data_IF_257701636824
#
_entry.id   IF_257701636824
#
_cell.length_a   1.000
_cell.length_b   1.000
_cell.length_c   1.000
_cell.angle_alpha   90.00
_cell.angle_beta   90.00
_cell.angle_gamma   90.00
#
_symmetry.space_group_name_H-M   'P 1'
#
loop_
_entity.id
_entity.type
_entity.pdbx_description
1 polymer ?
#
# COMPACT_ATOMS: atom_id res chain seq x y z
N UNK A 1 -13.93 -28.92 -18.01
CA UNK A 1 -14.91 -28.39 -19.25
C UNK A 1 -14.69 -26.79 -18.85
N UNK A 2 -14.72 -26.37 -20.27
CA UNK A 2 -14.49 -24.79 -20.18
C UNK A 2 -15.85 -24.16 -19.70
N UNK A 3 -15.69 -23.55 -18.75
CA UNK A 3 -16.90 -22.62 -18.27
C UNK A 3 -17.47 -21.89 -19.40
N UNK A 4 -18.53 -21.95 -19.50
CA UNK A 4 -19.56 -21.31 -20.62
C UNK A 4 -19.68 -19.78 -20.15
N UNK A 5 -19.09 -19.23 -20.95
CA UNK A 5 -19.25 -17.78 -20.81
C UNK A 5 -20.22 -17.01 -20.57
N UNK A 6 -21.09 -16.63 -19.00
CA UNK A 6 -21.62 -16.25 -18.94
C UNK A 6 -21.91 -14.67 -20.00
N UNK A 7 -22.87 -14.05 -19.95
CA UNK A 7 -23.12 -12.73 -20.80
C UNK A 7 -22.50 -11.62 -19.68
N UNK A 8 -21.54 -11.24 -19.00
CA UNK A 8 -21.52 -10.12 -17.80
C UNK A 8 -22.85 -9.23 -18.07
N UNK A 9 -23.57 -9.25 -17.09
CA UNK A 9 -24.66 -7.90 -17.25
C UNK A 9 -23.58 -6.52 -17.16
N UNK A 10 -24.33 -5.72 -17.14
CA UNK A 10 -23.39 -3.96 -17.08
C UNK A 10 -22.94 -4.10 -15.39
N UNK A 11 -23.86 -4.63 -14.24
CA UNK A 11 -23.67 -4.69 -13.30
C UNK A 11 -22.19 -5.40 -12.40
N UNK A 12 -22.15 -6.39 -13.33
CA UNK A 12 -20.81 -7.50 -13.68
C UNK A 12 -19.49 -6.51 -13.51
N UNK A 13 -19.73 -5.51 -14.48
CA UNK A 13 -18.64 -5.26 -15.31
C UNK A 13 -17.47 -4.53 -13.99
N UNK A 14 -16.26 -4.51 -14.20
CA UNK A 14 -15.26 -3.72 -13.31
C UNK A 14 -15.00 -2.00 -13.83
N UNK A 15 -15.18 -1.26 -12.72
CA UNK A 15 -15.22 0.21 -13.26
C UNK A 15 -14.13 0.36 -14.57
N UNK A 16 -12.71 -0.01 -14.93
CA UNK A 16 -12.27 0.25 -16.00
C UNK A 16 -13.28 -0.44 -17.03
N UNK A 17 -13.73 -1.68 -17.11
CA UNK A 17 -14.59 -2.19 -18.28
C UNK A 17 -15.76 -1.88 -18.61
N UNK A 18 -16.39 -0.76 -17.56
CA UNK A 18 -17.82 0.15 -17.96
C UNK A 18 -17.04 1.03 -18.70
N UNK A 19 -15.77 1.69 -18.51
CA UNK A 19 -15.41 2.90 -19.33
C UNK A 19 -14.69 2.42 -20.12
N UNK A 20 -14.54 1.55 -20.71
CA UNK A 20 -14.00 0.80 -21.58
C UNK A 20 -12.68 0.99 -21.32
N UNK A 21 -11.80 1.38 -20.79
CA UNK A 21 -10.16 1.67 -20.14
C UNK A 21 -9.58 0.00 -19.78
N UNK A 22 -9.90 -0.93 -19.91
CA UNK A 22 -9.73 -2.07 -19.35
C UNK A 22 -8.36 -2.46 -20.29
N UNK A 23 -8.85 -2.52 -21.83
CA UNK A 23 -7.85 -2.66 -23.16
C UNK A 23 -6.92 -1.75 -23.28
N UNK A 24 -7.18 -0.10 -22.90
CA UNK A 24 -6.43 0.53 -22.76
C UNK A 24 -5.37 0.32 -22.10
N UNK A 25 -4.96 -0.18 -20.56
CA UNK A 25 -4.09 -0.04 -19.53
C UNK A 25 -3.67 -1.55 -19.74
N UNK A 26 -4.41 -2.40 -20.77
CA UNK A 26 -3.61 -3.55 -20.72
C UNK A 26 -2.58 -3.58 -22.05
N UNK A 27 -2.89 -2.40 -23.15
CA UNK A 27 -2.09 -1.78 -24.32
C UNK A 27 -0.48 -1.26 -23.45
N UNK A 28 -0.91 0.16 -22.65
CA UNK A 28 0.03 0.50 -21.90
C UNK A 28 0.95 -0.59 -20.92
N UNK A 29 0.75 -1.63 -20.63
CA UNK A 29 1.30 -2.48 -19.79
C UNK A 29 2.38 -3.07 -20.69
N UNK A 30 2.01 -3.75 -21.75
CA UNK A 30 2.14 -4.49 -22.89
C UNK A 30 3.38 -4.01 -23.48
N UNK A 31 2.75 -2.89 -23.85
CA UNK A 31 4.19 -1.75 -24.66
C UNK A 31 5.20 -1.49 -23.83
N UNK A 32 4.90 -0.83 -22.36
CA UNK A 32 6.02 -1.01 -21.26
C UNK A 32 6.73 -2.06 -21.26
N UNK A 33 6.12 -3.12 -21.13
CA UNK A 33 6.84 -4.42 -20.85
C UNK A 33 7.93 -4.75 -21.65
N UNK A 34 7.38 -4.10 -23.21
CA UNK A 34 8.42 -4.46 -24.32
C UNK A 34 9.10 -3.09 -24.67
N UNK A 35 9.40 -2.42 -23.49
CA UNK A 35 10.46 -1.71 -23.38
C UNK A 35 10.35 -0.25 -24.12
N UNK A 36 8.92 0.09 -25.13
CA UNK A 36 8.20 1.28 -25.54
C UNK A 36 8.56 2.52 -24.24
N UNK A 37 8.43 3.53 -25.29
CA UNK A 37 8.92 5.29 -25.05
C UNK A 37 7.27 5.67 -24.97
N UNK A 38 6.71 6.55 -23.90
CA UNK A 38 5.20 7.15 -24.10
C UNK A 38 5.45 8.45 -24.08
N UNK A 39 4.95 9.05 -25.34
CA UNK A 39 5.38 10.85 -25.78
C UNK A 39 4.35 11.79 -25.52
N UNK A 40 2.73 10.79 -25.90
CA UNK A 40 1.71 11.90 -25.86
C UNK A 40 0.61 10.80 -24.74
N UNK A 41 1.00 10.63 -23.68
CA UNK A 41 0.00 10.14 -22.35
C UNK A 41 -0.68 11.22 -22.35
N UNK A 42 -0.88 12.36 -22.01
CA UNK A 42 -1.67 13.41 -21.94
C UNK A 42 -2.93 13.43 -22.65
N UNK A 43 -2.91 13.66 -23.86
CA UNK A 43 -4.56 12.72 -24.61
C UNK A 43 -4.82 11.59 -24.20
N UNK A 44 -4.84 10.38 -23.66
CA UNK A 44 -5.51 9.43 -22.64
C UNK A 44 -5.60 10.12 -21.45
N UNK A 45 -4.83 10.86 -20.58
CA UNK A 45 -5.12 11.08 -19.48
C UNK A 45 -6.27 12.57 -19.21
N UNK A 46 -6.55 12.91 -20.47
CA UNK A 46 -7.77 13.76 -20.64
C UNK A 46 -8.45 13.58 -21.38
N UNK A 47 -8.82 12.19 -21.95
CA UNK A 47 -9.56 11.35 -22.85
C UNK A 47 -11.26 11.11 -21.48
N UNK A 48 -12.30 11.86 -22.29
CA UNK A 48 -13.55 11.72 -21.70
C UNK A 48 -13.63 10.22 -20.83
N UNK A 49 -13.61 8.87 -21.05
CA UNK A 49 -13.63 7.89 -20.51
C UNK A 49 -13.26 7.94 -19.28
N UNK A 50 -11.23 8.30 -19.39
CA UNK A 50 -10.23 8.37 -18.19
C UNK A 50 -10.55 9.56 -16.85
N UNK A 51 -11.15 10.19 -17.40
CA UNK A 51 -11.90 11.37 -16.32
C UNK A 51 -13.36 10.70 -15.47
N UNK A 52 -14.03 10.47 -16.83
CA UNK A 52 -15.26 9.70 -15.67
C UNK A 52 -14.61 8.70 -14.87
N UNK A 53 -13.87 7.66 -15.02
CA UNK A 53 -13.32 6.62 -15.04
C UNK A 53 -12.97 7.20 -12.98
N UNK A 54 -11.61 7.93 -13.41
CA UNK A 54 -11.18 8.80 -12.43
C UNK A 54 -12.44 9.31 -11.20
N UNK A 55 -13.11 9.89 -11.75
CA UNK A 55 -14.24 10.85 -10.68
C UNK A 55 -15.08 9.37 -10.12
N UNK A 56 -15.25 8.29 -10.34
CA UNK A 56 -15.93 7.24 -10.18
C UNK A 56 -15.06 6.45 -8.92
N UNK A 57 -13.71 6.54 -9.34
CA UNK A 57 -12.79 5.49 -8.43
C UNK A 57 -12.36 6.82 -6.99
N UNK A 58 -12.28 7.84 -7.40
CA UNK A 58 -12.38 8.96 -6.18
C UNK A 58 -13.49 8.98 -5.21
N UNK A 59 -14.60 8.64 -5.72
CA UNK A 59 -16.60 8.79 -4.96
C UNK A 59 -16.08 8.16 -4.01
N UNK A 60 -16.06 6.87 -4.41
CA UNK A 60 -16.04 5.62 -3.36
C UNK A 60 -14.97 5.86 -2.05
N UNK A 61 -14.34 6.40 -2.02
CA UNK A 61 -13.28 7.02 -0.98
C UNK A 61 -13.69 8.25 -0.02
N UNK A 62 -13.82 7.25 1.11
CA UNK A 62 -14.34 8.20 2.55
C UNK A 62 -14.03 9.84 2.41
N UNK A 63 -12.37 9.93 2.21
CA UNK A 63 -11.82 10.61 1.97
C UNK A 63 -12.26 11.99 1.16
N UNK A 64 -12.90 11.72 0.06
CA UNK A 64 -13.32 12.10 -0.68
C UNK A 64 -14.30 13.67 -0.29
N UNK A 65 -15.18 13.37 0.65
CA UNK A 65 -15.62 14.28 1.23
C UNK A 65 -15.18 15.48 2.11
N UNK A 66 -13.79 14.90 2.57
CA UNK A 66 -12.71 15.95 2.96
C UNK A 66 -12.31 17.05 2.28
N UNK A 67 -12.97 18.39 2.21
CA UNK A 67 -12.51 19.26 1.78
C UNK A 67 -10.90 19.73 1.58
N UNK A 68 -10.85 20.45 0.59
CA UNK A 68 -9.25 20.99 0.21
C UNK A 68 -9.17 22.65 0.94
N UNK A 69 -8.07 23.43 0.60
CA UNK A 69 -8.36 24.90 0.95
C UNK A 69 -9.51 25.35 0.44
N UNK A 70 -9.91 25.21 -0.98
CA UNK A 70 -10.99 25.68 -1.62
C UNK A 70 -12.46 25.20 -1.03
N UNK A 71 -12.25 24.22 0.50
CA UNK A 71 -13.35 23.75 0.75
C UNK A 71 -14.79 23.13 -0.21
N UNK A 72 -14.02 22.40 -1.00
CA UNK A 72 -14.93 21.88 -2.15
C UNK A 72 -14.61 20.58 -1.15
N UNK A 73 -15.74 19.62 -1.70
CA UNK A 73 -15.46 18.16 -1.87
C UNK A 73 -16.25 17.33 -2.72
N UNK A 74 -16.32 16.10 -2.75
CA UNK A 74 -16.63 15.54 -4.04
C UNK A 74 -18.17 16.12 -4.60
N UNK A 75 -19.28 16.30 -3.86
CA UNK A 75 -20.39 16.37 -4.00
C UNK A 75 -20.39 17.60 -4.80
N UNK A 76 -19.37 18.51 -4.89
CA UNK A 76 -19.21 20.14 -5.69
C UNK A 76 -18.61 19.47 -7.67
N UNK A 77 -18.20 18.03 -6.95
CA UNK A 77 -18.34 17.56 -8.46
C UNK A 77 -19.26 17.03 -9.28
N UNK A 78 -20.29 16.23 -7.94
CA UNK A 78 -21.20 15.58 -8.55
C UNK A 78 -22.78 15.94 -8.81
N UNK A 79 -22.46 17.42 -8.67
CA UNK A 79 -23.65 18.36 -8.84
C UNK A 79 -23.72 19.09 -9.81
N UNK A 80 -23.03 17.82 -10.95
CA UNK A 80 -21.80 18.69 -12.29
C UNK A 80 -22.85 17.63 -13.38
N UNK A 81 -22.98 17.65 -14.64
CA UNK A 81 -22.66 16.71 -15.85
C UNK A 81 -21.75 16.16 -16.05
N UNK A 82 -21.77 15.07 -16.77
CA UNK A 82 -20.19 14.08 -17.19
C UNK A 82 -19.54 15.26 -17.89
N UNK A 83 -20.14 15.78 -19.08
CA UNK A 83 -19.71 16.61 -19.97
C UNK A 83 -18.83 17.78 -19.45
N UNK A 84 -19.56 18.49 -18.84
CA UNK A 84 -19.26 19.68 -17.76
C UNK A 84 -18.16 19.65 -16.47
N UNK A 85 -17.74 18.03 -15.98
CA UNK A 85 -16.19 17.57 -15.52
C UNK A 85 -15.49 17.43 -16.27
N UNK A 86 -15.81 16.82 -17.22
CA UNK A 86 -14.67 16.64 -18.31
C UNK A 86 -14.22 17.86 -19.65
N UNK A 87 -14.90 18.91 -19.52
CA UNK A 87 -14.53 20.11 -19.81
C UNK A 87 -13.75 20.71 -18.86
N UNK A 88 -14.36 20.84 -17.24
CA UNK A 88 -13.64 21.26 -16.77
C UNK A 88 -12.20 20.92 -16.18
N UNK A 89 -12.07 19.67 -16.36
CA UNK A 89 -10.53 18.80 -16.43
C UNK A 89 -9.68 19.80 -17.46
N UNK A 90 -10.38 19.40 -18.44
CA UNK A 90 -9.45 20.06 -19.62
C UNK A 90 -9.24 21.41 -19.57
N UNK A 91 -10.12 22.26 -19.01
CA UNK A 91 -9.53 23.86 -18.41
C UNK A 91 -8.89 24.01 -17.85
N UNK A 92 -8.70 23.03 -16.52
CA UNK A 92 -8.06 23.14 -15.23
C UNK A 92 -6.63 22.71 -15.64
N UNK A 93 -6.25 22.22 -16.65
CA UNK A 93 -5.06 21.55 -16.95
C UNK A 93 -4.80 22.29 -18.31
N UNK A 94 -5.09 22.61 -19.17
CA UNK A 94 -4.99 23.01 -20.88
C UNK A 94 -5.34 24.46 -20.93
N UNK A 95 -6.11 25.03 -19.95
CA UNK A 95 -7.11 26.38 -20.65
C UNK A 95 -6.54 27.55 -20.23
N UNK A 96 -5.33 27.88 -19.18
CA UNK A 96 -4.32 28.83 -18.80
C UNK A 96 -2.99 28.50 -19.98
N UNK A 97 -2.87 30.01 -20.23
CA UNK A 97 -1.65 30.49 -20.76
C UNK A 97 -0.03 30.03 -20.42
N UNK A 98 -0.15 29.92 -18.80
CA UNK A 98 0.78 29.65 -17.81
C UNK A 98 0.50 27.66 -17.67
N UNK A 99 -0.10 27.18 -18.37
CA UNK A 99 -0.55 25.49 -17.73
C UNK A 99 -0.90 25.49 -16.55
N UNK A 100 -1.19 24.35 -15.93
CA UNK A 100 -1.57 23.74 -15.04
C UNK A 100 -1.27 24.39 -13.37
N UNK A 101 -1.93 24.91 -12.57
CA UNK A 101 -1.45 25.53 -11.91
C UNK A 101 -2.45 24.77 -10.21
N UNK A 102 -1.65 23.75 -9.70
CA UNK A 102 -2.53 23.08 -8.63
C UNK A 102 -2.60 24.31 -7.36
N UNK A 103 -3.95 24.31 -6.85
CA UNK A 103 -5.03 24.96 -5.72
C UNK A 103 -3.21 24.29 -4.34
N UNK A 104 -3.43 25.36 -3.17
CA UNK A 104 -2.76 24.78 -2.06
C UNK A 104 -3.03 24.22 -1.57
N UNK A 105 -2.25 22.85 -1.52
CA UNK A 105 -2.53 21.76 -0.30
C UNK A 105 -2.84 22.01 1.19
N UNK A 106 -3.93 21.42 1.92
CA UNK A 106 -4.44 22.26 3.12
C UNK A 106 -3.62 21.12 3.94
N UNK A 107 -2.94 21.72 5.13
CA UNK A 107 -1.80 20.80 6.16
C UNK A 107 -3.10 20.40 6.94
N UNK A 108 -2.68 19.12 7.53
CA UNK A 108 -3.51 18.19 8.89
C UNK A 108 -2.84 17.62 9.49
N UNK A 109 -2.07 18.23 10.41
CA UNK A 109 -1.61 16.64 11.25
C UNK A 109 -2.36 15.83 11.91
N UNK A 110 -2.19 14.48 11.77
CA UNK A 110 -2.70 13.39 12.68
C UNK A 110 -1.77 12.85 13.88
N UNK A 111 -2.46 12.86 14.92
CA UNK A 111 -1.52 12.43 15.90
C UNK A 111 -0.99 10.86 15.89
N UNK A 112 0.10 10.37 15.79
CA UNK A 112 0.26 8.83 16.40
C UNK A 112 0.16 8.58 17.60
N UNK A 113 0.21 6.97 18.03
CA UNK A 113 0.16 6.43 19.00
C UNK A 113 1.61 6.86 20.10
N UNK A 114 2.55 7.35 19.29
CA UNK A 114 3.67 6.92 19.90
C UNK A 114 4.28 9.01 20.39
N UNK A 115 3.12 9.39 20.55
CA UNK A 115 2.85 11.25 20.81
C UNK A 115 3.76 11.90 19.28
N UNK A 116 4.02 11.54 18.41
CA UNK A 116 4.71 12.01 17.88
C UNK A 116 3.58 12.39 16.20
N UNK A 117 3.39 13.55 15.30
CA UNK A 117 2.30 13.72 14.69
C UNK A 117 2.69 13.54 13.06
N UNK A 118 1.55 13.35 12.38
CA UNK A 118 1.98 12.45 10.75
C UNK A 118 1.25 14.01 10.12
N UNK A 119 2.06 14.51 9.23
CA UNK A 119 1.84 15.69 8.33
C UNK A 119 1.05 15.28 7.19
N UNK A 120 -0.29 15.71 7.35
CA UNK A 120 -0.93 14.92 6.08
C UNK A 120 -1.07 15.96 5.63
N UNK A 121 -0.97 15.92 3.80
CA UNK A 121 -1.21 17.40 2.87
C UNK A 121 -2.58 16.80 2.07
N UNK A 122 -3.87 17.78 2.01
CA UNK A 122 -4.84 17.23 1.42
C UNK A 122 -5.32 18.53 0.40
N UNK A 123 -4.96 17.89 -1.00
CA UNK A 123 -5.35 18.45 -2.24
C UNK A 123 -6.82 18.67 -1.91
N UNK A 124 -6.82 19.94 -3.07
CA UNK A 124 -8.67 20.37 -3.06
C UNK A 124 -8.95 18.98 -4.20
N UNK A 125 -10.03 18.76 -4.21
CA UNK A 125 -10.68 17.98 -4.57
C UNK A 125 -10.72 17.67 -5.92
N UNK A 126 -10.67 18.85 -7.16
CA UNK A 126 -10.37 18.72 -7.89
C UNK A 126 -8.97 18.72 -9.02
N UNK A 127 -7.69 18.68 -7.73
CA UNK A 127 -6.27 18.39 -8.28
C UNK A 127 -6.61 16.86 -7.97
N UNK A 128 -7.54 16.34 -7.09
CA UNK A 128 -7.31 14.65 -6.58
C UNK A 128 -7.75 14.34 -7.64
N UNK A 129 -9.06 15.17 -8.63
CA UNK A 129 -9.61 14.08 -9.65
C UNK A 129 -8.53 14.24 -10.89
N UNK A 130 -7.76 15.05 -11.06
CA UNK A 130 -6.60 15.06 -11.80
C UNK A 130 -5.19 14.29 -11.63
N UNK A 131 -4.83 14.03 -10.25
CA UNK A 131 -4.05 13.16 -9.62
C UNK A 131 -4.54 11.59 -10.32
N UNK A 132 -5.75 11.27 -9.84
CA UNK A 132 -6.26 9.92 -10.33
C UNK A 132 -6.55 9.47 -12.17
N UNK A 133 -6.84 10.98 -12.79
CA UNK A 133 -6.45 10.89 -13.81
C UNK A 133 -4.88 10.42 -14.66
N UNK A 134 -4.18 11.01 -14.13
CA UNK A 134 -2.66 10.72 -14.42
C UNK A 134 -2.27 9.13 -13.69
N UNK A 135 -2.64 9.17 -12.25
CA UNK A 135 -2.56 7.67 -11.59
C UNK A 135 -2.59 6.60 -12.53
N UNK A 136 -4.19 6.79 -12.80
CA UNK A 136 -4.62 5.20 -13.77
C UNK A 136 -3.86 5.09 -14.84
N UNK A 137 -3.54 5.97 -15.53
CA UNK A 137 -2.67 5.85 -17.14
C UNK A 137 -1.12 5.36 -17.02
N UNK A 138 -0.51 6.01 -15.90
CA UNK A 138 1.00 5.99 -15.34
C UNK A 138 1.15 4.47 -14.00
N UNK A 139 0.29 4.20 -13.82
CA UNK A 139 -0.24 2.64 -12.54
C UNK A 139 0.56 1.13 -13.71
N UNK A 140 -0.08 0.96 -15.02
CA UNK A 140 0.39 0.10 -15.79
C UNK A 140 1.59 0.03 -15.94
N UNK A 141 2.23 1.20 -16.69
CA UNK A 141 3.21 1.68 -17.57
C UNK A 141 4.51 1.17 -16.37
N UNK A 142 3.97 1.58 -14.76
CA UNK A 142 5.10 1.25 -13.88
C UNK A 142 5.20 0.54 -13.20
N UNK A 143 4.06 -0.42 -13.33
CA UNK A 143 3.28 -2.01 -13.00
C UNK A 143 4.83 -2.90 -13.70
N UNK A 144 4.48 -2.88 -14.72
CA UNK A 144 5.11 -3.81 -16.25
C UNK A 144 6.56 -3.61 -15.61
N UNK A 145 7.26 -2.21 -15.01
CA UNK A 145 8.96 -2.33 -14.66
C UNK A 145 9.04 -2.44 -13.09
N UNK A 146 7.70 -2.25 -12.61
CA UNK A 146 8.30 -2.70 -11.09
C UNK A 146 9.10 -3.91 -10.76
N UNK A 147 9.66 -4.23 -9.84
CA UNK A 147 10.46 -5.47 -8.73
C UNK A 147 9.31 -6.19 -8.24
N UNK A 148 9.54 -7.28 -8.78
CA UNK A 148 8.61 -8.25 -7.97
C UNK A 148 8.57 -8.80 -6.72
N UNK A 149 9.70 -8.03 -6.03
CA UNK A 149 10.04 -7.79 -4.38
C UNK A 149 9.39 -6.71 -3.56
N UNK A 150 8.71 -6.09 -4.59
CA UNK A 150 7.67 -4.87 -3.28
C UNK A 150 6.29 -5.07 -4.06
N UNK A 151 5.56 -4.36 -2.76
CA UNK A 151 4.53 -5.08 -2.47
C UNK A 151 3.48 -3.79 -1.79
N UNK A 152 3.54 -3.05 -1.74
CA UNK A 152 3.05 -1.64 -1.20
C UNK A 152 2.79 -0.93 -2.27
N UNK A 153 1.28 -0.88 -2.27
CA UNK A 153 0.35 0.88 -2.84
C UNK A 153 0.48 0.41 -4.50
N UNK A 154 0.58 -1.12 -5.19
CA UNK A 154 0.30 -1.54 -6.10
C UNK A 154 -1.03 -2.45 -5.98
N UNK A 155 -1.40 -2.95 -7.31
CA UNK A 155 -2.59 -3.78 -8.01
C UNK A 155 -2.20 -4.98 -7.46
N UNK A 156 -3.01 -5.97 -7.02
CA UNK A 156 -2.78 -7.60 -6.85
C UNK A 156 -2.10 -7.76 -5.91
N UNK A 157 -1.00 -7.04 -5.38
CA UNK A 157 -0.32 -7.06 -4.12
C UNK A 157 -0.98 -6.66 -2.95
N UNK A 158 -0.55 -7.66 -1.69
CA UNK A 158 -1.04 -7.21 -0.48
C UNK A 158 0.20 -8.07 0.54
N UNK A 159 -0.16 -7.29 1.75
CA UNK A 159 0.72 -8.16 2.93
C UNK A 159 0.58 -9.22 2.66
N UNK A 160 -0.44 -10.48 2.72
CA UNK A 160 0.02 -11.62 2.59
C UNK A 160 1.11 -12.06 1.67
N UNK A 161 1.13 -11.22 0.42
CA UNK A 161 2.41 -11.45 -0.60
C UNK A 161 3.75 -11.42 0.20
N UNK A 162 3.92 -10.47 0.62
CA UNK A 162 5.08 -10.17 1.63
C UNK A 162 5.32 -11.10 2.76
N UNK A 163 4.43 -11.07 3.50
CA UNK A 163 4.72 -12.01 4.55
C UNK A 163 5.07 -13.49 3.81
N UNK A 164 4.19 -14.22 2.86
CA UNK A 164 4.43 -15.57 2.57
C UNK A 164 5.91 -15.99 1.45
N UNK A 165 5.92 -14.68 1.01
CA UNK A 165 7.75 -13.99 0.86
C UNK A 165 9.21 -14.04 1.60
N UNK A 166 8.44 -13.79 2.79
CA UNK A 166 9.33 -13.61 4.53
C UNK A 166 9.16 -14.92 4.46
N UNK A 167 8.46 -15.61 4.95
CA UNK A 167 8.40 -16.95 5.51
C UNK A 167 9.22 -18.03 4.30
N UNK A 168 8.74 -17.88 3.50
CA UNK A 168 9.97 -18.59 1.98
C UNK A 168 11.46 -17.82 2.50
N UNK A 169 11.70 -16.73 2.73
CA UNK A 169 13.40 -16.76 2.92
C UNK A 169 13.77 -17.23 4.22
N UNK A 170 13.03 -16.64 5.41
CA UNK A 170 13.20 -17.69 6.91
C UNK A 170 13.23 -18.74 6.47
N UNK A 171 12.08 -19.77 6.20
CA UNK A 171 11.90 -21.02 6.84
C UNK A 171 12.90 -21.63 5.21
N UNK A 172 12.87 -21.51 4.28
CA UNK A 172 12.84 -22.31 2.78
C UNK A 172 14.75 -21.99 2.80
N UNK A 173 14.60 -20.76 2.08
CA UNK A 173 16.25 -20.06 2.23
C UNK A 173 17.12 -20.17 3.33
N UNK A 174 17.19 -20.65 4.64
CA UNK A 174 17.54 -20.28 5.75
C UNK A 174 18.52 -18.76 6.26
N UNK A 175 17.81 -17.66 5.36
CA UNK A 175 17.98 -16.23 5.72
C UNK A 175 18.08 -15.74 6.96
N UNK A 176 18.31 -16.11 8.22
CA UNK A 176 18.10 -15.59 9.28
C UNK A 176 18.86 -14.16 10.11
N UNK A 177 19.47 -13.81 9.25
CA UNK A 177 19.96 -12.58 9.60
C UNK A 177 18.93 -11.13 8.63
N UNK A 178 17.94 -10.05 9.65
CA UNK A 178 16.95 -9.82 9.12
C UNK A 178 17.71 -7.81 9.06
N UNK A 179 17.82 -7.33 8.21
CA UNK A 179 17.87 -6.19 7.74
C UNK A 179 16.85 -4.89 8.02
N UNK A 180 16.43 -4.68 9.04
CA UNK A 180 15.25 -3.83 9.11
C UNK A 180 15.92 -2.34 8.57
N UNK A 181 15.46 -1.91 8.29
CA UNK A 181 15.57 -0.32 7.09
C UNK A 181 14.41 0.66 7.79
N UNK A 182 14.48 1.89 8.28
CA UNK A 182 13.62 3.22 8.15
C UNK A 182 14.37 4.07 7.62
N UNK A 183 13.96 4.77 6.55
CA UNK A 183 14.31 6.21 5.51
C UNK A 183 13.40 7.29 6.44
N UNK A 184 14.20 8.04 6.92
CA UNK A 184 13.76 9.12 7.83
C UNK A 184 12.60 10.24 6.89
N UNK A 185 11.83 10.12 7.45
CA UNK A 185 10.88 11.31 6.42
C UNK A 185 10.50 11.03 4.93
N UNK A 186 10.62 9.79 4.90
CA UNK A 186 10.89 9.38 3.07
C UNK A 186 9.74 10.13 2.10
N UNK A 187 8.45 10.29 2.17
CA UNK A 187 7.95 11.26 1.54
C UNK A 187 7.94 12.90 1.79
N UNK A 188 8.73 13.47 2.54
CA UNK A 188 8.99 14.27 2.49
C UNK A 188 10.29 14.93 1.84
N UNK A 189 11.06 13.71 1.97
CA UNK A 189 12.27 14.18 1.32
C UNK A 189 12.68 13.17 0.06
N UNK A 190 12.05 13.28 -0.98
CA UNK A 190 11.92 12.79 -2.51
C UNK A 190 12.28 13.60 -2.55
N UNK A 191 13.49 13.55 -3.53
CA UNK A 191 14.10 14.65 -4.21
C UNK A 191 13.40 14.73 -6.03
N UNK A 192 12.70 15.78 -6.14
CA UNK A 192 11.97 16.27 -7.23
C UNK A 192 12.16 15.80 -8.86
N UNK A 193 13.65 15.94 -8.53
CA UNK A 193 14.69 16.18 -10.49
C UNK A 193 15.34 14.79 -10.16
N UNK A 194 15.51 13.92 -8.94
CA UNK A 194 15.73 12.50 -9.37
C UNK A 194 14.64 11.93 -9.78
N UNK A 195 13.47 12.13 -8.98
CA UNK A 195 12.16 11.45 -9.22
C UNK A 195 11.60 11.33 -10.86
N UNK A 196 12.16 12.69 -11.45
CA UNK A 196 11.66 12.96 -12.77
C UNK A 196 12.85 12.60 -13.77
N UNK A 197 13.46 12.16 -13.11
CA UNK A 197 15.16 11.10 -13.96
C UNK A 197 14.31 10.19 -13.97
N UNK A 198 14.07 9.48 -13.34
CA UNK A 198 13.76 8.17 -12.66
C UNK A 198 11.83 7.81 -13.49
N UNK A 199 11.72 8.45 -13.46
CA UNK A 199 10.19 8.74 -14.54
C UNK A 199 10.25 8.81 -16.29
N UNK A 200 11.56 9.42 -16.59
CA UNK A 200 11.96 9.55 -17.77
C UNK A 200 12.51 7.94 -17.85
N UNK A 201 13.54 7.27 -17.41
CA UNK A 201 14.11 5.78 -17.35
C UNK A 201 13.15 5.22 -17.57
N UNK A 202 12.18 5.39 -16.92
CA UNK A 202 11.00 4.30 -16.64
C UNK A 202 10.22 4.57 -18.41
N UNK A 203 10.40 5.30 -19.12
CA UNK A 203 10.09 5.38 -20.52
C UNK A 203 8.61 6.46 -20.76
N UNK A 204 8.76 7.42 -19.10
CA UNK A 204 7.55 8.52 -19.37
C UNK A 204 8.11 9.91 -19.72
N UNK A 205 8.14 9.70 -21.66
CA UNK A 205 8.49 11.43 -21.42
C UNK A 205 7.76 11.82 -22.61
N UNK A 206 6.51 12.14 -22.14
CA UNK A 206 5.72 13.14 -23.01
C UNK A 206 5.94 14.36 -21.31
N UNK A 207 6.61 15.18 -22.01
CA UNK A 207 6.90 16.47 -21.60
C UNK A 207 5.75 17.31 -21.26
N UNK A 208 4.79 17.04 -21.51
CA UNK A 208 3.52 17.50 -21.10
C UNK A 208 2.90 17.17 -19.64
N UNK A 209 3.01 15.98 -19.53
CA UNK A 209 3.01 15.54 -18.45
C UNK A 209 3.56 15.57 -17.07
N UNK A 210 4.92 15.64 -17.99
CA UNK A 210 6.29 15.81 -16.62
C UNK A 210 6.27 17.33 -15.85
N UNK A 211 5.72 18.36 -17.12
CA UNK A 211 5.38 19.49 -16.57
C UNK A 211 4.24 19.39 -15.38
N UNK A 212 3.00 18.94 -15.58
CA UNK A 212 1.90 19.01 -14.30
C UNK A 212 2.62 18.16 -13.53
N UNK A 213 2.87 17.11 -13.69
CA UNK A 213 3.94 16.25 -11.98
C UNK A 213 4.78 16.97 -11.95
N UNK A 214 5.41 17.97 -12.39
CA UNK A 214 6.34 19.16 -11.57
C UNK A 214 5.71 20.03 -10.42
N UNK A 215 4.61 20.47 -11.15
CA UNK A 215 3.54 21.30 -11.00
C UNK A 215 2.41 21.10 -9.62
N UNK A 216 2.66 19.63 -9.60
CA UNK A 216 1.98 19.08 -8.69
C UNK A 216 2.91 18.76 -7.18
N UNK A 217 3.83 18.32 -7.64
CA UNK A 217 5.17 18.13 -6.87
C UNK A 217 5.82 19.67 -6.05
N UNK A 218 5.43 20.86 -6.78
CA UNK A 218 5.61 22.36 -6.07
C UNK A 218 4.39 22.85 -5.84
N UNK A 219 3.77 22.28 -5.13
CA UNK A 219 2.08 22.89 -4.86
C UNK A 219 2.41 23.52 -3.99
N UNK A 220 1.90 24.82 -3.10
CA UNK A 220 2.34 25.22 -1.94
C UNK A 220 1.34 24.83 -1.00
N UNK A 221 1.77 24.42 0.27
CA UNK A 221 1.30 23.98 1.22
C UNK A 221 1.00 24.99 2.28
N UNK A 222 -0.53 25.10 2.60
CA UNK A 222 -1.13 26.17 3.60
C UNK A 222 -0.97 25.13 4.81
N UNK A 223 -0.30 25.60 5.79
CA UNK A 223 -0.23 25.59 7.34
C UNK A 223 -1.64 25.77 7.97
N UNK A 224 -1.70 25.49 9.11
CA UNK A 224 -2.71 25.74 10.12
C UNK A 224 -2.71 27.30 11.06
N UNK A 225 -1.80 27.76 10.61
CA UNK A 225 -1.68 29.05 10.95
C UNK A 225 -1.52 30.08 9.98
N UNK A 226 -2.07 29.78 8.62
CA UNK A 226 -2.10 30.02 7.70
C UNK A 226 -0.73 30.66 6.71
N UNK A 227 0.46 30.41 6.75
CA UNK A 227 1.39 30.33 6.52
C UNK A 227 1.36 29.63 5.18
N UNK A 228 2.18 30.13 4.07
CA UNK A 228 1.81 29.06 2.79
C UNK A 228 3.74 28.95 2.31
N UNK A 229 3.71 27.25 2.32
CA UNK A 229 5.31 26.76 2.39
C UNK A 229 5.29 26.21 1.00
N UNK A 230 6.48 26.52 -0.05
CA UNK A 230 6.55 26.03 -1.14
C UNK A 230 7.62 24.58 -1.03
N UNK A 231 7.08 23.54 -0.98
CA UNK A 231 7.99 22.19 -1.24
C UNK A 231 9.48 22.78 -2.19
N UNK A 232 10.48 22.57 -1.88
CA UNK A 232 11.36 22.47 -2.86
C UNK A 232 12.10 20.28 -3.24
N UNK A 233 11.32 19.77 -1.99
CA UNK A 233 11.37 18.30 -2.06
C UNK A 233 9.96 17.23 -1.59
N UNK A 234 10.22 16.37 -1.52
CA UNK A 234 8.87 15.45 -0.91
C UNK A 234 7.61 15.49 -1.84
N UNK A 235 6.60 14.58 -1.71
CA UNK A 235 5.42 14.57 -2.25
C UNK A 235 4.71 14.64 -1.02
N UNK A 236 3.34 15.09 -1.07
CA UNK A 236 2.62 15.75 -0.33
C UNK A 236 1.94 14.62 0.21
N UNK A 237 1.86 14.07 1.75
CA UNK A 237 1.52 12.63 2.05
C UNK A 237 0.22 12.90 2.09
N UNK A 238 -0.72 12.10 1.23
CA UNK A 238 -2.09 12.17 1.11
C UNK A 238 -3.03 12.83 -0.12
N UNK A 239 -1.97 13.08 -1.13
CA UNK A 239 -1.50 13.36 -2.86
C UNK A 239 -2.57 12.11 -3.29
N UNK A 240 -3.40 11.52 -4.04
CA UNK A 240 -3.42 10.38 -4.86
C UNK A 240 -2.27 9.44 -5.28
N UNK A 241 -1.35 10.63 -5.96
CA UNK A 241 -0.58 10.32 -7.18
C UNK A 241 0.85 9.79 -5.77
N UNK A 242 0.49 10.41 -4.77
CA UNK A 242 2.05 9.94 -4.22
C UNK A 242 2.27 8.65 -3.90
N UNK A 243 1.42 7.61 -3.45
CA UNK A 243 2.08 6.38 -3.45
C UNK A 243 2.77 5.57 -4.62
N UNK A 244 2.41 6.16 -5.61
CA UNK A 244 2.81 5.66 -7.32
C UNK A 244 4.22 5.83 -7.39
N UNK A 245 4.17 7.74 -6.93
CA UNK A 245 5.98 8.14 -7.32
C UNK A 245 6.61 7.50 -6.39
N UNK A 246 6.18 7.58 -5.03
CA UNK A 246 6.88 6.62 -4.06
C UNK A 246 8.34 5.28 -4.72
N UNK A 247 6.92 4.59 -5.02
CA UNK A 247 7.49 3.63 -5.71
C UNK A 247 8.21 3.54 -6.99
N UNK A 248 8.02 4.59 -7.51
CA UNK A 248 9.03 5.14 -8.88
C UNK A 248 10.21 5.07 -8.24
N UNK A 249 10.59 5.98 -6.92
CA UNK A 249 11.39 6.55 -6.30
C UNK A 249 12.53 5.09 -5.66
N UNK A 250 11.81 4.21 -5.00
CA UNK A 250 12.07 3.16 -4.61
C UNK A 250 12.50 1.63 -5.66
N UNK A 251 11.95 1.76 -6.22
CA UNK A 251 12.12 0.88 -7.50
C UNK A 251 13.83 0.93 -8.29
N UNK A 252 14.21 1.80 -8.33
CA UNK A 252 15.94 1.77 -8.14
C UNK A 252 16.21 0.74 -7.20
N UNK A 253 16.28 1.01 -6.29
CA UNK A 253 16.75 0.46 -4.92
C UNK A 253 16.10 -1.37 -4.57
N UNK A 254 14.99 -1.27 -5.36
CA UNK A 254 14.83 -3.01 -5.12
C UNK A 254 15.69 -3.97 -6.29
N UNK A 255 15.84 -3.37 -7.63
CA UNK A 255 16.55 -3.62 -8.86
C UNK A 255 17.99 -3.91 -8.49
N UNK A 256 18.36 -2.47 -7.90
CA UNK A 256 20.00 -2.91 -7.88
C UNK A 256 20.13 -3.95 -6.35
N UNK A 257 19.52 -4.03 -5.53
CA UNK A 257 19.40 -5.27 -4.70
C UNK A 257 18.92 -6.29 -5.27
N UNK A 258 18.05 -6.62 -5.85
CA UNK A 258 17.82 -7.61 -6.86
C UNK A 258 19.13 -8.28 -7.91
N UNK A 259 20.26 -7.13 -8.06
CA UNK A 259 21.01 -7.48 -9.34
C UNK A 259 22.54 -7.59 -8.73
N UNK A 260 22.52 -7.52 -7.18
CA UNK A 260 23.48 -7.79 -6.46
C UNK A 260 23.42 -9.65 -6.31
N UNK A 261 22.12 -10.16 -6.05
CA UNK A 261 22.07 -11.61 -5.64
C UNK A 261 21.22 -11.91 -7.21
N UNK A 262 19.60 -11.82 -6.90
CA UNK A 262 18.55 -12.65 -7.57
C UNK A 262 18.69 -12.59 -9.02
N UNK A 263 18.68 -11.45 -9.36
CA UNK A 263 18.90 -11.30 -10.53
C UNK A 263 20.38 -11.35 -11.37
N UNK A 264 21.36 -11.23 -10.49
CA UNK A 264 22.76 -11.67 -11.07
C UNK A 264 22.90 -11.87 -12.43
N UNK A 265 23.80 -11.28 -13.08
CA UNK A 265 23.91 -12.03 -14.65
C UNK A 265 24.34 -13.68 -14.41
N UNK A 266 25.32 -14.02 -13.44
CA UNK A 266 25.51 -15.26 -13.41
C UNK A 266 24.07 -16.23 -12.76
N UNK A 267 23.44 -15.91 -12.09
CA UNK A 267 22.37 -16.21 -11.56
C UNK A 267 21.46 -16.33 -12.69
N UNK A 268 21.07 -16.16 -13.53
CA UNK A 268 20.49 -15.53 -14.90
C UNK A 268 21.29 -16.72 -16.07
N UNK A 269 22.31 -15.94 -16.15
CA UNK A 269 22.59 -17.39 -17.87
C UNK A 269 23.04 -18.33 -17.17
N UNK A 270 23.24 -19.30 -15.97
CA UNK A 270 23.35 -20.37 -15.74
C UNK A 270 21.68 -20.88 -15.02
N UNK A 271 20.74 -20.13 -15.15
CA UNK A 271 19.74 -20.32 -15.04
C UNK A 271 18.94 -21.83 -16.17
N UNK A 272 18.02 -22.20 -16.02
CA UNK A 272 17.10 -22.86 -16.90
C UNK A 272 15.87 -23.71 -16.45
N UNK A 273 15.04 -24.18 -17.33
CA UNK A 273 13.63 -24.06 -17.01
C UNK A 273 13.09 -25.53 -16.80
N UNK A 274 12.82 -25.60 -15.42
CA UNK A 274 12.14 -27.09 -15.23
C UNK A 274 10.89 -27.14 -14.86
N UNK A 275 9.81 -28.30 -15.29
CA UNK A 275 9.32 -28.59 -14.85
C UNK A 275 8.76 -29.15 -12.96
N UNK A 276 7.88 -28.31 -12.37
CA UNK A 276 7.82 -28.55 -10.90
C UNK A 276 6.37 -28.95 -10.79
N UNK A 277 5.91 -30.28 -11.01
CA UNK A 277 4.58 -30.72 -11.28
C UNK A 277 4.05 -30.26 -12.51
N UNK A 278 2.98 -29.48 -12.61
CA UNK A 278 2.34 -28.80 -14.07
C UNK A 278 2.92 -27.47 -14.40
N UNK A 279 3.76 -26.90 -13.66
CA UNK A 279 4.15 -25.18 -13.72
C UNK A 279 5.94 -25.71 -14.21
N UNK A 280 5.93 -24.32 -15.38
CA UNK A 280 7.22 -23.98 -15.61
C UNK A 280 8.22 -23.44 -14.96
N UNK A 281 9.20 -23.59 -14.17
CA UNK A 281 10.14 -22.61 -13.46
C UNK A 281 11.74 -22.52 -14.09
N UNK A 282 11.68 -20.95 -13.84
CA UNK A 282 13.44 -20.78 -14.10
C UNK A 282 13.84 -21.24 -12.77
N UNK A 283 14.71 -22.34 -12.79
CA UNK A 283 15.56 -22.44 -11.57
C UNK A 283 16.93 -22.35 -12.00
N UNK A 284 17.43 -21.41 -11.11
CA UNK A 284 18.69 -20.47 -10.63
C UNK A 284 19.53 -21.22 -9.76
N UNK A 285 19.14 -22.48 -9.43
CA UNK A 285 19.96 -23.12 -8.30
C UNK A 285 21.06 -23.23 -8.73
N UNK A 286 21.59 -23.62 -9.72
CA UNK A 286 23.27 -23.53 -10.58
C UNK A 286 24.09 -22.48 -10.64
N UNK A 287 23.53 -21.79 -11.14
CA UNK A 287 24.08 -20.19 -10.44
C UNK A 287 24.42 -19.61 -9.15
N UNK A 288 23.32 -19.84 -8.13
CA UNK A 288 23.46 -19.56 -7.11
C UNK A 288 24.58 -20.21 -6.15
N UNK A 289 24.79 -21.58 -6.56
CA UNK A 289 25.95 -22.40 -6.16
C UNK A 289 27.11 -21.93 -6.72
N UNK A 290 27.40 -21.52 -7.82
CA UNK A 290 28.34 -20.53 -8.34
C UNK A 290 28.83 -19.78 -7.37
N UNK A 291 28.06 -18.92 -7.45
CA UNK A 291 27.89 -17.16 -6.99
C UNK A 291 28.48 -17.89 -4.97
N UNK A 292 27.96 -18.99 -4.57
CA UNK A 292 28.55 -19.41 -3.19
C UNK A 292 29.89 -18.96 -3.17
N UNK A 293 30.23 -19.47 -3.49
CA UNK A 293 32.24 -19.59 -3.88
C UNK A 293 33.10 -18.45 -4.30
N UNK A 294 31.64 -16.95 -4.44
CA UNK A 294 32.90 -16.13 -5.05
C UNK A 294 33.04 -15.22 -3.68
N UNK A 295 33.18 -13.79 -3.74
CA UNK A 295 32.78 -13.01 -2.86
C UNK A 295 31.66 -12.05 -2.73
N UNK A 296 30.42 -12.05 -3.83
CA UNK A 296 29.07 -11.57 -3.54
C UNK A 296 28.13 -12.06 -2.67
N UNK A 297 27.98 -11.21 -1.95
CA UNK A 297 26.92 -11.50 -0.39
C UNK A 297 25.59 -11.74 -0.98
N UNK A 298 24.70 -13.17 -0.48
CA UNK A 298 23.84 -13.12 -0.49
C UNK A 298 22.87 -12.17 0.36
N UNK A 299 21.99 -11.39 -0.96
CA UNK A 299 21.15 -10.12 -0.14
C UNK A 299 19.78 -10.66 -0.90
N UNK A 300 18.56 -10.32 -0.02
CA UNK A 300 17.35 -10.59 -1.27
C UNK A 300 16.68 -9.02 0.00
N UNK A 301 15.71 -8.58 -1.42
CA UNK A 301 14.64 -7.37 -0.84
C UNK A 301 12.98 -7.84 -0.22
N UNK A 302 12.54 -7.26 0.63
CA UNK A 302 11.12 -7.40 0.58
C UNK A 302 10.52 -6.17 0.96
N UNK A 303 9.86 -5.07 0.10
CA UNK A 303 9.69 -3.43 0.43
C UNK A 303 8.06 -3.92 0.01
N UNK A 304 7.35 -2.54 1.02
CA UNK A 304 6.10 -2.75 1.22
C UNK A 304 6.25 -0.76 1.38
N UNK A 305 5.91 -0.34 0.30
CA UNK A 305 6.16 0.77 0.28
C UNK A 305 7.54 1.42 0.73
N UNK A 306 7.64 2.57 1.94
CA UNK A 306 8.95 2.93 2.48
C UNK A 306 9.27 1.78 3.64
N UNK A 307 8.59 1.20 4.16
CA UNK A 307 9.04 -0.13 5.16
C UNK A 307 9.68 -1.36 4.31
N UNK A 308 10.82 -1.65 4.47
CA UNK A 308 11.44 -2.63 3.67
C UNK A 308 12.92 -3.25 4.66
N UNK A 309 12.84 -4.72 4.51
CA UNK A 309 13.80 -5.75 4.80
C UNK A 309 14.37 -6.16 4.24
N UNK A 310 15.79 -6.45 4.25
CA UNK A 310 16.99 -7.44 3.43
C UNK A 310 17.34 -8.63 4.58
N UNK A 311 17.23 -9.43 3.95
CA UNK A 311 17.54 -10.87 3.87
C UNK A 311 19.13 -11.63 4.12
N UNK A 312 19.40 -12.04 4.75
CA UNK A 312 20.94 -12.58 4.58
C UNK A 312 21.58 -13.50 5.12
N UNK A 313 22.30 -14.52 5.12
CA UNK A 313 22.27 -15.58 5.82
C UNK A 313 23.59 -15.75 6.50
N UNK A 314 24.48 -14.46 6.53
CA UNK A 314 25.33 -14.89 8.13
C UNK A 314 25.07 -13.06 8.80
N UNK A 315 25.79 -13.12 9.87
CA UNK A 315 25.95 -11.54 10.54
C UNK A 315 26.87 -10.74 9.74
N UNK A 316 27.97 -11.10 9.01
CA UNK A 316 29.41 -10.78 8.32
C UNK A 316 28.56 -10.21 6.96
N UNK A 317 27.30 -10.77 6.33
CA UNK A 317 27.08 -10.02 5.32
C UNK A 317 25.83 -9.16 5.58
N UNK A 318 25.12 -9.18 6.83
CA UNK A 318 23.88 -8.33 6.90
C UNK A 318 25.11 -6.71 7.10
N UNK A 319 26.13 -6.97 7.60
CA UNK A 319 26.90 -6.07 8.54
C UNK A 319 27.06 -4.96 6.60
N UNK A 320 27.73 -5.50 6.25
CA UNK A 320 28.05 -5.50 4.78
C UNK A 320 26.99 -5.13 4.22
N UNK A 321 26.20 -5.85 3.86
CA UNK A 321 25.14 -5.28 2.85
C UNK A 321 24.72 -4.00 3.94
N UNK A 322 24.14 -3.84 5.26
CA UNK A 322 23.50 -2.72 5.98
C UNK A 322 24.59 -1.38 5.31
N UNK A 323 25.74 -1.37 5.35
CA UNK A 323 26.60 -0.08 5.04
C UNK A 323 26.56 0.23 3.73
N UNK A 324 26.17 -1.00 2.29
CA UNK A 324 26.64 -0.19 1.63
C UNK A 324 25.21 0.09 1.21
N UNK A 325 24.18 -0.79 1.87
CA UNK A 325 22.71 -0.20 0.68
C UNK A 325 22.14 1.24 1.41
N UNK A 326 23.08 1.53 2.88
CA UNK A 326 23.13 2.75 3.55
C UNK A 326 23.44 3.85 2.93
N UNK A 327 24.82 3.57 2.45
CA UNK A 327 25.42 4.38 1.44
C UNK A 327 25.07 4.89 -0.13
N UNK A 328 24.30 3.44 -0.64
CA UNK A 328 23.40 3.75 -1.77
C UNK A 328 22.21 4.80 -1.64
N UNK A 329 21.88 4.41 -1.05
CA UNK A 329 20.33 5.00 -0.29
C UNK A 329 20.72 6.59 -0.40
N UNK A 330 21.81 6.86 0.57
CA UNK A 330 22.55 8.20 0.81
C UNK A 330 22.93 9.14 -0.57
N UNK A 331 23.60 8.17 -1.57
CA UNK A 331 24.25 8.64 -2.72
C UNK A 331 23.49 9.11 -3.84
N UNK A 332 22.70 7.58 -3.60
CA UNK A 332 21.58 7.74 -4.96
C UNK A 332 19.92 7.81 -5.36
N UNK A 333 19.74 7.73 -3.83
CA UNK A 333 18.21 8.87 -3.90
C UNK A 333 18.31 9.96 -3.25
N UNK A 334 19.56 10.39 -2.55
CA UNK A 334 19.08 11.78 -1.92
C UNK A 334 18.62 11.40 -0.73
N UNK A 335 18.26 10.45 0.01
CA UNK A 335 17.53 10.26 1.55
C UNK A 335 18.49 9.73 2.54
N UNK A 336 18.13 10.17 3.42
CA UNK A 336 18.46 9.72 4.86
C UNK A 336 17.59 8.75 5.64
N UNK A 337 18.94 7.64 5.60
CA UNK A 337 18.41 6.07 6.78
C UNK A 337 18.52 6.70 8.09
N UNK A 338 17.43 6.26 8.94
CA UNK A 338 17.12 6.40 10.64
C UNK A 338 18.46 5.19 10.98
N UNK A 339 19.57 5.78 11.62
CA UNK A 339 20.46 4.72 12.59
C UNK A 339 20.14 4.52 13.55
N UNK A 340 19.00 4.91 14.47
CA UNK A 340 17.70 4.71 15.42
C UNK A 340 17.32 3.11 15.34
N UNK A 341 16.73 3.77 13.98
CA UNK A 341 15.31 2.40 13.74
C UNK A 341 16.00 1.70 12.81
N UNK A 342 17.47 1.81 12.33
CA UNK A 342 18.27 0.66 11.37
C UNK A 342 18.69 -0.02 12.03
N UNK A 343 17.91 -1.59 11.77
CA UNK A 343 19.09 -2.45 12.74
C UNK A 343 18.91 -3.92 11.95
N UNK A 344 20.22 -4.96 12.50
CA UNK A 344 20.46 -6.17 12.27
C UNK A 344 20.18 -7.20 13.38
N UNK A 345 18.80 -7.87 12.81
CA UNK A 345 18.17 -8.87 14.10
C UNK A 345 18.71 -10.38 13.33
N UNK A 346 18.94 -11.14 14.29
CA UNK A 346 18.86 -12.37 14.10
C UNK A 346 17.67 -13.14 14.48
N UNK A 347 16.99 -13.60 13.33
CA UNK A 347 15.45 -14.54 13.89
C UNK A 347 15.28 -15.44 14.56
N UNK A 348 16.61 -16.10 14.69
CA UNK A 348 16.54 -17.25 15.58
C UNK A 348 16.76 -16.83 17.14
N UNK A 349 17.28 -15.77 17.39
CA UNK A 349 17.49 -14.86 18.85
C UNK A 349 16.28 -14.28 19.07
N UNK A 350 16.09 -13.45 18.40
CA UNK A 350 15.24 -12.52 18.11
C UNK A 350 13.63 -12.38 17.19
N UNK A 351 12.83 -11.47 18.12
CA UNK A 351 11.36 -11.19 16.93
C UNK A 351 11.89 -10.08 16.18
N UNK A 352 11.96 -9.89 15.13
CA UNK A 352 11.80 -9.34 13.83
C UNK A 352 10.21 -8.90 13.56
N UNK A 353 10.26 -7.41 13.25
CA UNK A 353 8.50 -6.62 13.23
C UNK A 353 8.54 -6.43 11.29
N UNK A 354 7.47 -6.71 10.92
CA UNK A 354 6.96 -6.50 9.98
C UNK A 354 5.59 -6.11 9.40
N UNK A 355 5.17 -5.10 9.18
CA UNK A 355 3.65 -5.20 8.74
C UNK A 355 2.59 -5.24 9.67
N UNK A 356 3.48 -5.14 11.32
CA UNK A 356 2.35 -5.43 12.08
C UNK A 356 2.34 -6.86 12.99
N UNK A 357 3.33 -7.83 12.40
CA UNK A 357 3.36 -8.97 12.99
C UNK A 357 5.23 -9.33 13.35
N UNK A 358 5.55 -9.65 14.09
CA UNK A 358 6.64 -10.25 14.75
C UNK A 358 7.18 -11.59 14.16
N UNK A 359 8.03 -11.98 14.25
CA UNK A 359 8.49 -13.13 13.29
C UNK A 359 9.54 -13.37 13.58
N UNK A 360 9.86 -14.86 14.11
CA UNK A 360 11.62 -15.06 14.63
C UNK A 360 11.58 -17.00 13.88
N UNK A 361 12.47 -17.62 14.12
CA UNK A 361 12.81 -19.12 13.82
C UNK A 361 13.20 -19.65 14.30
N UNK A 362 12.16 -20.68 14.92
CA UNK A 362 12.58 -21.93 15.81
C UNK A 362 13.16 -23.35 15.01
N UNK A 363 14.02 -23.68 15.65
CA UNK A 363 14.56 -25.22 15.60
C UNK A 363 13.15 -26.06 15.86
N UNK A 364 12.91 -26.82 14.89
CA UNK A 364 12.05 -28.12 15.00
C UNK A 364 12.82 -29.18 14.27
N UNK A 365 13.44 -30.33 15.46
CA UNK A 365 13.96 -31.54 14.27
C UNK A 365 15.21 -31.16 13.66
N UNK A 366 15.49 -31.48 12.60
CA UNK A 366 15.90 -30.99 11.38
C UNK A 366 15.60 -29.79 10.50
N UNK A 367 14.77 -29.29 11.10
CA UNK A 367 14.77 -27.63 10.42
C UNK A 367 14.18 -26.65 11.23
N UNK A 368 14.41 -25.59 10.21
CA UNK A 368 13.52 -24.26 10.96
C UNK A 368 12.01 -24.26 10.39
N UNK A 369 11.44 -23.19 11.33
CA UNK A 369 10.23 -23.07 11.22
C UNK A 369 9.83 -21.87 11.97
N UNK A 370 9.26 -20.91 10.61
CA UNK A 370 8.78 -19.93 11.17
C UNK A 370 7.97 -19.61 11.93
N UNK A 371 7.96 -19.13 13.15
CA UNK A 371 6.63 -18.57 14.01
C UNK A 371 6.26 -17.25 13.99
N UNK A 372 5.26 -16.74 13.87
CA UNK A 372 4.78 -15.12 13.92
C UNK A 372 3.44 -15.13 14.54
N UNK A 373 3.28 -14.09 15.01
CA UNK A 373 2.45 -13.13 16.06
C UNK A 373 2.20 -11.93 15.76
N UNK A 374 1.31 -11.63 15.99
CA UNK A 374 0.83 -10.01 15.98
C UNK A 374 1.69 -9.64 17.34
N UNK A 375 2.44 -8.09 16.57
CA UNK A 375 2.88 -6.92 17.36
C UNK A 375 2.87 -6.82 18.87
N UNK A 376 3.11 -6.72 19.48
CA UNK A 376 2.73 -6.94 21.36
C UNK A 376 1.72 -5.01 21.51
N UNK A 377 2.64 -4.51 20.69
CA UNK A 377 1.82 -3.05 20.70
C UNK A 377 0.34 -2.74 19.55
N UNK A 378 0.58 -3.49 18.35
CA UNK A 378 -0.82 -3.88 17.96
C UNK A 378 -1.79 -4.74 18.47
N UNK A 379 -1.58 -5.73 19.36
CA UNK A 379 -2.62 -6.07 20.28
C UNK A 379 -2.97 -5.39 21.45
N UNK A 380 -2.53 -4.48 21.96
CA UNK A 380 -2.69 -3.70 22.85
C UNK A 380 -4.11 -2.39 21.72
N UNK A 381 -3.23 -1.88 20.67
CA UNK A 381 -3.85 -1.06 20.14
C UNK A 381 -5.54 -1.95 19.55
N UNK A 382 -5.33 -2.83 19.21
CA UNK A 382 -6.30 -3.33 18.67
C UNK A 382 -7.58 -3.60 19.76
N UNK A 383 -6.81 -4.44 20.92
CA UNK A 383 -7.81 -4.73 21.94
C UNK A 383 -8.62 -3.60 22.78
N UNK A 384 -7.85 -2.14 22.84
CA UNK A 384 -8.38 -1.09 23.20
C UNK A 384 -9.07 -0.15 22.04
N UNK A 385 -9.21 -0.22 20.86
CA UNK A 385 -10.42 -0.29 20.38
C UNK A 385 -11.81 -0.88 20.14
N UNK A 386 -11.30 -2.16 20.78
CA UNK A 386 -12.81 -3.41 20.62
C UNK A 386 -12.99 -3.09 22.13
N UNK A 387 -12.60 -2.34 23.02
CA UNK A 387 -12.98 -2.12 24.41
C UNK A 387 -13.78 -0.73 24.44
N UNK A 388 -13.36 0.53 23.40
CA UNK A 388 -14.22 1.55 23.20
C UNK A 388 -14.92 1.20 22.53
N UNK A 389 -15.62 0.40 21.79
CA UNK A 389 -16.11 0.16 20.70
C UNK A 389 -17.70 -0.81 21.94
N UNK A 390 -16.83 -1.60 22.02
CA UNK A 390 -17.70 -2.51 23.13
C UNK A 390 -18.87 -1.56 24.40
N UNK A 391 -17.77 -0.62 24.74
CA UNK A 391 -18.43 0.34 25.31
C UNK A 391 -19.66 1.64 24.58
N UNK A 392 -19.63 1.50 23.69
CA UNK A 392 -20.35 2.22 22.50
C UNK A 392 -21.75 1.46 22.54
N UNK A 393 -21.45 0.28 22.40
CA UNK A 393 -22.59 -0.78 22.37
C UNK A 393 -23.87 -0.02 23.30
N UNK A 394 -23.69 -0.13 24.68
CA UNK A 394 -24.56 0.60 25.84
C UNK A 394 -24.92 1.89 25.47
N UNK A 395 -23.94 2.50 24.70
CA UNK A 395 -24.17 4.30 24.82
C UNK A 395 -23.56 4.70 23.49
N UNK A 396 -24.02 4.76 22.86
CA UNK A 396 -23.81 4.70 21.29
C UNK A 396 -23.60 6.14 21.60
N UNK A 397 -22.52 6.63 20.47
CA UNK A 397 -21.91 8.09 20.75
C UNK A 397 -22.53 8.30 19.16
N UNK A 398 -21.63 7.86 18.50
CA UNK A 398 -22.02 8.28 16.84
C UNK A 398 -22.79 7.79 16.06
N UNK A 399 -23.76 6.63 15.91
CA UNK A 399 -24.42 6.12 15.11
C UNK A 399 -26.04 6.41 15.96
N UNK A 400 -26.19 6.85 17.57
CA UNK A 400 -26.75 6.56 18.35
C UNK A 400 -27.87 5.42 18.45
N UNK A 401 -27.26 4.39 17.49
CA UNK A 401 -28.29 2.90 17.41
C UNK A 401 -27.36 1.97 17.71
N UNK A 402 -27.74 1.08 18.95
CA UNK A 402 -26.99 0.08 19.50
C UNK A 402 -26.82 -1.22 18.76
N UNK A 403 -27.25 -1.63 17.29
CA UNK A 403 -27.35 -2.39 16.65
C UNK A 403 -25.95 -1.77 15.35
N UNK A 404 -26.19 -1.02 14.93
CA UNK A 404 -24.95 -0.69 14.27
C UNK A 404 -23.60 -0.41 14.92
N UNK A 405 -23.81 -0.30 16.40
CA UNK A 405 -22.71 -0.33 17.34
C UNK A 405 -21.78 -1.64 17.38
N UNK A 406 -23.07 -2.82 17.77
CA UNK A 406 -22.64 -4.53 17.40
C UNK A 406 -22.23 -4.44 16.09
N UNK A 407 -22.95 -3.96 14.96
CA UNK A 407 -22.23 -4.49 13.74
C UNK A 407 -20.64 -3.98 13.30
N UNK A 408 -20.54 -3.08 13.82
CA UNK A 408 -19.28 -2.01 13.74
C UNK A 408 -18.51 -2.91 14.62
N UNK A 409 -18.72 -2.72 16.08
CA UNK A 409 -18.08 -4.23 16.48
C UNK A 409 -17.31 -5.45 16.03
N UNK A 410 -18.39 -6.29 15.47
CA UNK A 410 -18.19 -7.55 14.45
C UNK A 410 -17.02 -7.19 13.32
N UNK A 411 -17.51 -6.01 12.95
CA UNK A 411 -16.41 -5.61 11.70
C UNK A 411 -15.14 -5.41 11.97
N UNK A 412 -14.88 -4.98 13.17
CA UNK A 412 -13.91 -4.59 13.42
C UNK A 412 -13.12 -6.41 13.90
N UNK A 413 -13.77 -6.79 14.59
CA UNK A 413 -13.18 -8.31 15.05
C UNK A 413 -13.12 -9.16 13.42
N UNK A 414 -13.71 -9.06 12.83
CA UNK A 414 -13.61 -9.86 11.50
C UNK A 414 -12.23 -9.41 10.40
N UNK A 415 -12.14 -7.84 10.52
CA UNK A 415 -10.86 -6.83 10.10
C UNK A 415 -9.35 -7.68 11.01
N UNK A 416 -9.67 -7.83 12.03
CA UNK A 416 -8.19 -8.55 12.99
C UNK A 416 -8.22 -9.67 12.35
N UNK A 417 -9.26 -10.77 12.64
CA UNK A 417 -8.91 -11.83 11.46
C UNK A 417 -8.37 -11.81 10.45
N UNK A 418 -9.35 -10.83 9.58
CA UNK A 418 -8.88 -10.94 8.45
C UNK A 418 -7.14 -10.91 8.23
N UNK A 419 -6.85 -10.05 8.63
CA UNK A 419 -5.60 -9.34 8.41
C UNK A 419 -4.68 -10.02 8.89
N UNK A 420 -4.92 -10.83 10.24
CA UNK A 420 -3.70 -11.51 10.79
C UNK A 420 -3.65 -12.85 10.70
N UNK A 421 -4.36 -13.32 9.61
CA UNK A 421 -5.28 -14.87 9.75
C UNK A 421 -3.33 -15.87 9.14
N UNK A 422 -2.62 -15.32 8.14
CA UNK A 422 -1.20 -15.49 8.17
C UNK A 422 -0.32 -15.59 8.95
N UNK A 423 -0.62 -15.16 10.66
CA UNK A 423 0.05 -15.26 11.61
C UNK A 423 0.33 -16.90 11.99
N UNK A 424 1.17 -17.66 12.28
CA UNK A 424 1.18 -18.89 12.85
C UNK A 424 0.89 -19.24 14.08
N UNK A 425 0.72 -17.98 15.15
CA UNK A 425 0.23 -18.13 16.73
C UNK A 425 -0.85 -17.46 16.59
N UNK A 426 -1.61 -17.16 15.58
CA UNK A 426 -2.97 -16.07 15.71
C UNK A 426 -3.67 -16.83 16.62
N UNK A 427 -4.05 -18.03 17.00
CA UNK A 427 -4.84 -18.69 18.06
C UNK A 427 -4.73 -17.96 19.67
N UNK A 428 -3.47 -17.90 19.63
CA UNK A 428 -3.15 -17.27 21.14
C UNK A 428 -3.03 -16.16 21.17
N UNK A 429 -2.87 -15.30 20.39
CA UNK A 429 -3.44 -13.92 19.87
C UNK A 429 -4.89 -13.43 20.52
N UNK A 430 -5.84 -13.65 19.80
CA UNK A 430 -6.90 -14.36 19.58
C UNK A 430 -7.41 -14.40 20.61
N UNK A 431 -6.90 -15.29 21.63
CA UNK A 431 -6.74 -15.77 22.71
C UNK A 431 -6.97 -14.77 24.04
N UNK A 432 -5.80 -14.10 24.13
CA UNK A 432 -5.82 -13.02 24.45
C UNK A 432 -6.39 -11.89 24.26
N UNK A 433 -6.44 -11.16 23.47
CA UNK A 433 -7.10 -9.92 22.86
C UNK A 433 -8.96 -10.70 23.72
N UNK A 434 -9.27 -11.63 23.30
CA UNK A 434 -10.52 -12.33 23.60
C UNK A 434 -10.92 -12.13 24.98
N UNK A 435 -9.94 -12.18 25.81
CA UNK A 435 -10.08 -12.44 27.37
C UNK A 435 -10.16 -10.83 27.93
N UNK A 436 -9.27 -10.18 27.42
CA UNK A 436 -9.40 -8.64 27.91
C UNK A 436 -11.21 -8.62 27.46
N UNK A 437 -11.27 -8.57 26.37
CA UNK A 437 -13.09 -7.58 26.49
C UNK A 437 -14.14 -8.32 26.89
N UNK A 438 -13.71 -9.66 27.09
CA UNK A 438 -15.24 -10.31 27.21
C UNK A 438 -15.97 -9.75 28.12
N UNK A 439 -15.27 -9.78 29.32
CA UNK A 439 -16.06 -8.41 30.70
C UNK A 439 -16.72 -7.89 30.35
N UNK A 440 -16.17 -6.27 29.89
CA UNK A 440 -16.59 -5.37 29.28
C UNK A 440 -17.75 -5.63 28.01
N UNK A 441 -17.31 -6.66 27.37
CA UNK A 441 -18.33 -6.87 26.15
C UNK A 441 -19.63 -7.62 27.02
N UNK A 442 -19.46 -8.51 27.67
CA UNK A 442 -20.32 -8.79 28.75
C UNK A 442 -20.99 -7.95 29.18
N UNK A 443 -21.10 -7.28 29.65
CA UNK A 443 -21.58 -6.28 30.49
C UNK A 443 -22.13 -5.46 29.94
N UNK A 444 -21.35 -4.83 28.73
CA UNK A 444 -22.69 -4.20 27.99
C UNK A 444 -23.77 -4.70 26.61
N UNK A 445 -23.32 -6.23 26.47
CA UNK A 445 -24.63 -6.85 25.88
C UNK A 445 -25.88 -7.19 26.82
N UNK A 446 -25.28 -7.16 28.43
CA UNK A 446 -26.11 -7.29 29.07
C UNK A 446 -27.32 -6.32 29.93
N UNK A 447 -26.93 -4.87 29.08
CA UNK A 447 -27.78 -3.76 29.48
C UNK A 447 -29.33 -3.90 29.10
N UNK A 448 -30.00 -3.59 29.92
CA UNK A 448 -31.43 -3.31 29.46
C UNK A 448 -32.06 -2.93 28.05
N UNK A 449 -31.20 -1.92 27.21
CA UNK A 449 -31.58 -1.54 26.21
C UNK A 449 -31.01 -2.45 25.35
N UNK A 450 -30.00 -2.98 25.49
CA UNK A 450 -29.53 -4.14 24.37
C UNK A 450 -30.33 -5.31 24.76
N UNK A 451 -30.94 -5.84 25.63
CA UNK A 451 -31.55 -6.89 25.84
C UNK A 451 -32.73 -6.54 25.33
N UNK A 452 -33.57 -5.40 25.39
CA UNK A 452 -34.74 -4.88 25.01
C UNK A 452 -34.30 -5.63 23.24
N UNK A 453 -33.37 -5.05 22.46
CA UNK A 453 -33.15 -5.58 21.17
C UNK A 453 -33.34 -6.95 20.53
N UNK A 454 -32.68 -7.49 21.56
CA UNK A 454 -32.85 -9.33 21.24
C UNK A 454 -34.32 -9.60 21.36
N UNK A 455 -35.33 -9.23 22.85
CA UNK A 455 -36.86 -9.54 22.34
C UNK A 455 -37.45 -9.22 21.55
N UNK A 456 -37.25 -7.90 21.29
CA UNK A 456 -38.14 -7.53 19.78
C UNK A 456 -37.65 -8.23 18.60
N UNK A 457 -37.12 -9.02 18.39
CA UNK A 457 -36.62 -10.32 17.37
C UNK A 457 -36.10 -8.71 15.98
N UNK A 458 -34.97 -8.21 16.94
CA UNK A 458 -34.75 -6.79 15.92
C UNK A 458 -34.30 -7.85 14.55
N UNK A 459 -35.20 -7.22 13.19
CA UNK A 459 -35.28 -8.06 11.73
C UNK A 459 -34.34 -7.82 11.72
N UNK A 460 -33.13 -8.59 11.04
CA UNK A 460 -32.18 -8.75 10.58
C UNK A 460 -32.47 -8.76 9.49
N UNK A 461 -32.77 -7.35 8.24
CA UNK A 461 -32.59 -7.12 7.32
C UNK A 461 -31.99 -8.53 6.28
N UNK A 462 -32.63 -8.76 4.94
CA UNK A 462 -31.87 -9.98 4.49
C UNK A 462 -31.11 -9.85 3.49
N UNK A 463 -31.03 -8.44 3.27
CA UNK A 463 -29.16 -7.62 2.90
C UNK A 463 -28.39 -7.88 3.82
N UNK A 464 -28.83 -7.79 4.88
CA UNK A 464 -27.75 -7.99 6.04
C UNK A 464 -27.33 -9.45 6.72
N UNK A 465 -28.47 -10.45 6.40
CA UNK A 465 -28.03 -11.54 6.35
C UNK A 465 -27.53 -12.53 5.45
N UNK A 466 -27.79 -11.99 3.74
CA UNK A 466 -26.58 -12.05 2.94
C UNK A 466 -25.47 -11.24 2.99
N UNK A 467 -24.97 -10.09 4.02
CA UNK A 467 -23.81 -9.60 3.91
C UNK A 467 -23.09 -10.41 4.82
N UNK A 468 -23.74 -10.89 5.65
CA UNK A 468 -22.74 -11.56 7.11
C UNK A 468 -23.04 -13.06 7.56
N UNK A 469 -23.84 -13.68 6.55
CA UNK A 469 -23.99 -15.10 6.48
C UNK A 469 -24.16 -15.56 7.50
N UNK A 470 -24.66 -17.18 8.08
CA UNK A 470 -25.30 -17.41 9.00
C UNK A 470 -23.87 -17.67 10.43
N UNK A 471 -23.38 -16.18 10.66
CA UNK A 471 -22.51 -16.56 11.73
C UNK A 471 -23.52 -15.97 13.06
N UNK A 472 -23.14 -16.75 14.14
CA UNK A 472 -23.92 -16.67 14.98
C UNK A 472 -23.64 -15.10 15.32
N UNK A 473 -24.14 -14.28 15.72
CA UNK A 473 -23.72 -13.29 16.65
C UNK A 473 -22.89 -13.61 18.02
N UNK A 474 -22.16 -13.45 18.10
CA UNK A 474 -22.20 -13.04 19.33
C UNK A 474 -22.35 -12.36 20.72
#
# INVERSE_FOLDING_TARGET
>A
MPKKNKNLCVDDLRHAEYYSMQETFDKLYQKSKNGEVFKNLMDLILSQNNILLAYRNIKANGGSYTAGTDKKNITDIGSKSPDEVVEKVRFIVTGSKHGYRPKSVRRKDIPKPNGKTRPLGIPCIWDRLIQQCIKQILEPICEAKFSNNSYGFRPNRSVEHAMNRTYTMLQRMNLHYVIEFDIKGFFDNVNHSKLIKQMWSLGIQDKRLIFVIKRILKATIKMPDGSLIEPHKGTPQGGIISPLLANIVLNELDWWVASQWEENPIAVSRGRYRIIGKTEVFDKSHGYSLMKNTNLKEMHIIRYADDFRIFCRTKEEAVKTKEAVTKWIEERLKLEVSPEKTRIVNTRKRWSEFLGFKIRVRSKSHKYVVQSAICDKKVEIETDKLVEQAKNIAKPRKTKNCLLEIQLFNSMVLGIQNYYQLATCISIDCRNIHRRIMTVLTNRLNTEKVCMLKRDGGTVTETEKERFGNSKMI
#
